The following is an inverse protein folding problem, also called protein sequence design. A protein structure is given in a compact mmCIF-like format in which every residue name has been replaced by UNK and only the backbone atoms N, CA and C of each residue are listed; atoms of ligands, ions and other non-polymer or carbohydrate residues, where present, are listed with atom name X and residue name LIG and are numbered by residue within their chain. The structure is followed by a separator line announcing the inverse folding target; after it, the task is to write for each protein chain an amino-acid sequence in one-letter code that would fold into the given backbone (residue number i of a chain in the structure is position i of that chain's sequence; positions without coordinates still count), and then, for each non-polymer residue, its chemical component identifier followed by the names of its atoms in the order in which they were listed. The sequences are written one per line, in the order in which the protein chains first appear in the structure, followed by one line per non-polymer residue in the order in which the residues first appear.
data_IF_253876658362
#
_entry.id   IF_253876658362
#
_cell.length_a   1.000
_cell.length_b   1.000
_cell.length_c   1.000
_cell.angle_alpha   90.00
_cell.angle_beta   90.00
_cell.angle_gamma   90.00
#
_symmetry.space_group_name_H-M   'P 1'
#
loop_
_entity.id
_entity.type
_entity.pdbx_description
1 polymer ?
#
# COMPACT_ATOMS: atom_id res chain seq x y z
N UNK A 1 -39.34 19.32 5.58
CA UNK A 1 -38.46 19.74 5.48
C UNK A 1 -37.47 18.74 4.38
N UNK A 2 -37.62 19.38 2.80
CA UNK A 2 -36.96 18.41 1.66
C UNK A 2 -35.52 19.22 2.02
N UNK A 3 -34.40 18.15 1.85
CA UNK A 3 -32.92 18.60 1.26
C UNK A 3 -32.81 18.26 -0.20
N UNK A 4 -33.10 19.13 -0.66
CA UNK A 4 -32.98 19.32 -1.90
C UNK A 4 -30.94 19.04 -2.62
N UNK A 5 -30.86 18.14 -3.07
CA UNK A 5 -29.22 17.48 -3.23
C UNK A 5 -29.00 18.40 -4.48
N UNK A 6 -28.51 19.32 -4.37
CA UNK A 6 -27.94 19.86 -5.53
C UNK A 6 -26.85 19.38 -6.64
N UNK A 7 -27.48 19.26 -7.13
CA UNK A 7 -25.86 18.14 -8.47
C UNK A 7 -26.13 19.30 -9.55
N UNK A 8 -24.38 19.68 -8.73
CA UNK A 8 -23.40 20.39 -9.49
C UNK A 8 -23.46 19.76 -11.13
N UNK A 9 -23.72 19.91 -12.32
CA UNK A 9 -23.48 19.40 -13.74
C UNK A 9 -22.72 20.35 -14.08
N UNK A 10 -21.47 19.89 -15.32
CA UNK A 10 -20.31 20.73 -15.05
C UNK A 10 -21.30 22.21 -16.02
N UNK A 11 -20.08 23.11 -15.14
CA UNK A 11 -20.42 24.40 -15.42
C UNK A 11 -19.78 24.86 -16.15
N UNK A 12 -20.98 24.46 -18.39
CA UNK A 12 -20.35 25.23 -18.93
C UNK A 12 -20.63 27.08 -18.77
N UNK A 13 -19.67 27.56 -19.14
CA UNK A 13 -19.89 29.40 -19.05
C UNK A 13 -19.75 29.59 -20.23
N UNK A 14 -20.35 30.15 -21.33
CA UNK A 14 -20.69 30.66 -22.38
C UNK A 14 -19.71 32.41 -22.01
N UNK A 15 -18.58 32.83 -22.09
CA UNK A 15 -18.50 34.02 -22.14
C UNK A 15 -18.58 34.25 -24.00
N UNK A 16 -19.84 35.32 -23.95
CA UNK A 16 -20.05 36.50 -25.11
C UNK A 16 -19.47 37.50 -24.99
N UNK A 17 -18.57 37.79 -25.35
CA UNK A 17 -17.67 38.74 -26.64
C UNK A 17 -16.94 38.60 -27.05
N UNK A 18 -17.01 38.93 -28.59
CA UNK A 18 -16.12 39.22 -29.49
C UNK A 18 -15.54 39.27 -29.68
N UNK A 19 -14.19 37.67 -30.10
CA UNK A 19 -13.17 37.73 -30.16
C UNK A 19 -12.97 36.00 -31.01
N UNK A 20 -12.82 35.86 -32.13
CA UNK A 20 -12.86 34.34 -32.80
C UNK A 20 -11.61 33.60 -32.23
N UNK A 21 -11.60 33.21 -30.82
CA UNK A 21 -10.08 32.29 -30.27
C UNK A 21 -10.86 31.90 -28.91
N UNK A 22 -11.93 31.36 -28.94
CA UNK A 22 -12.69 30.30 -27.57
C UNK A 22 -11.56 29.29 -27.64
N UNK A 23 -10.95 29.11 -25.87
CA UNK A 23 -10.60 27.58 -25.60
C UNK A 23 -11.44 27.25 -24.81
N UNK A 24 -12.25 26.22 -24.80
CA UNK A 24 -13.12 25.80 -24.11
C UNK A 24 -12.34 24.79 -23.42
N UNK A 25 -12.20 25.13 -21.43
CA UNK A 25 -11.68 24.04 -21.32
C UNK A 25 -13.19 23.32 -20.19
N UNK A 26 -13.45 21.86 -20.74
CA UNK A 26 -13.42 20.85 -19.98
C UNK A 26 -13.39 20.18 -19.00
N UNK A 27 -13.60 20.66 -17.32
CA UNK A 27 -13.49 19.77 -16.28
C UNK A 27 -13.97 18.26 -16.26
N UNK A 28 -13.01 18.03 -15.64
CA UNK A 28 -13.26 16.30 -15.50
C UNK A 28 -14.19 15.42 -16.35
N UNK A 29 -14.59 14.35 -17.45
CA UNK A 29 -15.17 13.93 -17.83
C UNK A 29 -15.60 13.14 -16.10
N UNK A 30 -16.97 12.73 -16.50
CA UNK A 30 -17.53 12.08 -14.97
C UNK A 30 -16.88 10.41 -15.26
N UNK A 31 -16.69 9.42 -14.44
CA UNK A 31 -15.66 8.14 -14.33
C UNK A 31 -16.86 7.12 -15.08
N UNK A 32 -16.33 6.46 -15.72
CA UNK A 32 -17.20 5.58 -16.52
C UNK A 32 -18.15 4.65 -15.65
N UNK A 33 -19.29 5.07 -16.17
CA UNK A 33 -21.10 3.98 -15.76
C UNK A 33 -21.64 4.20 -16.99
N UNK A 34 -22.72 3.90 -17.17
CA UNK A 34 -23.64 4.09 -18.54
C UNK A 34 -23.95 5.07 -18.65
N UNK A 35 -24.10 6.22 -17.61
CA UNK A 35 -24.68 7.33 -17.28
C UNK A 35 -23.44 8.59 -17.96
N UNK A 36 -22.40 7.91 -18.55
CA UNK A 36 -21.30 8.95 -18.58
C UNK A 36 -20.96 9.12 -20.08
N UNK A 37 -22.03 7.98 -21.20
CA UNK A 37 -21.71 7.90 -22.41
C UNK A 37 -23.30 8.33 -22.77
N UNK A 38 -23.95 9.02 -22.14
CA UNK A 38 -24.85 9.84 -22.42
C UNK A 38 -24.27 11.40 -22.24
N UNK A 39 -23.65 11.89 -21.31
CA UNK A 39 -23.40 13.12 -20.98
C UNK A 39 -22.13 13.46 -22.04
N UNK A 40 -20.98 12.43 -22.80
CA UNK A 40 -20.26 12.35 -23.51
C UNK A 40 -20.51 12.89 -25.02
N UNK A 41 -21.59 11.94 -26.03
CA UNK A 41 -22.55 12.23 -26.66
C UNK A 41 -23.30 13.79 -26.87
N UNK A 42 -24.04 13.70 -26.06
CA UNK A 42 -24.33 15.48 -25.70
C UNK A 42 -23.31 16.49 -26.11
N UNK A 43 -22.50 16.49 -25.26
CA UNK A 43 -21.02 17.38 -24.84
C UNK A 43 -20.64 17.33 -26.40
N UNK A 44 -20.30 16.47 -27.10
CA UNK A 44 -20.06 16.14 -28.35
C UNK A 44 -21.04 16.89 -29.60
N UNK A 45 -22.15 16.57 -29.24
CA UNK A 45 -23.30 17.34 -30.19
C UNK A 45 -23.03 18.60 -29.86
N UNK A 46 -22.70 19.28 -28.72
CA UNK A 46 -22.93 20.34 -28.57
C UNK A 46 -21.47 21.45 -29.25
N UNK A 47 -20.87 20.31 -29.14
CA UNK A 47 -19.33 20.52 -29.98
C UNK A 47 -19.07 20.92 -31.19
N UNK A 48 -20.22 20.22 -31.88
CA UNK A 48 -20.37 19.90 -33.55
C UNK A 48 -20.41 21.06 -33.77
N UNK A 49 -21.79 22.16 -33.33
CA UNK A 49 -21.78 23.80 -33.26
C UNK A 49 -20.97 24.88 -33.18
N UNK A 50 -19.85 24.55 -33.01
CA UNK A 50 -18.43 25.55 -32.40
C UNK A 50 -17.26 25.15 -33.49
N UNK A 51 -17.78 26.14 -34.35
CA UNK A 51 -16.76 26.01 -35.64
C UNK A 51 -14.97 26.52 -35.69
N UNK A 52 -14.46 27.15 -33.95
CA UNK A 52 -13.47 27.07 -33.89
C UNK A 52 -12.33 25.82 -32.95
N UNK A 53 -11.20 25.63 -32.80
CA UNK A 53 -10.46 25.03 -32.05
C UNK A 53 -10.89 24.84 -30.78
N UNK A 54 -11.29 23.63 -30.38
CA UNK A 54 -11.74 22.96 -29.21
C UNK A 54 -10.55 21.69 -28.22
N UNK A 55 -10.06 22.29 -27.18
CA UNK A 55 -9.02 21.88 -26.28
C UNK A 55 -10.13 21.50 -25.10
N UNK A 56 -9.89 19.53 -24.75
CA UNK A 56 -10.40 19.16 -24.07
C UNK A 56 -9.42 18.36 -23.21
N UNK A 57 -9.07 18.42 -22.33
CA UNK A 57 -8.04 18.03 -21.36
C UNK A 57 -9.35 17.10 -20.43
N UNK A 58 -8.48 15.52 -19.81
CA UNK A 58 -9.32 14.53 -19.06
C UNK A 58 -8.08 14.15 -18.45
N UNK A 59 -7.82 12.90 -17.78
CA UNK A 59 -7.19 12.11 -16.94
C UNK A 59 -7.18 10.94 -17.44
N UNK A 60 -8.02 10.15 -18.37
CA UNK A 60 -8.21 9.36 -19.39
C UNK A 60 -8.11 9.12 -20.56
N UNK A 61 -7.85 8.14 -21.38
CA UNK A 61 -7.94 8.41 -23.17
C UNK A 61 -9.47 8.12 -23.22
N UNK A 62 -9.64 9.18 -24.11
CA UNK A 62 -10.95 9.67 -24.79
C UNK A 62 -10.33 8.58 -25.62
N UNK A 63 -11.26 7.54 -26.05
CA UNK A 63 -10.92 6.48 -26.91
C UNK A 63 -11.48 6.81 -28.00
N UNK A 64 -10.68 6.78 -29.31
CA UNK A 64 -10.27 7.15 -30.67
C UNK A 64 -12.00 7.11 -30.94
N UNK A 65 -12.18 6.38 -30.87
CA UNK A 65 -13.98 5.92 -31.81
C UNK A 65 -14.94 6.91 -31.16
N UNK A 66 -14.05 8.13 -30.25
CA UNK A 66 -14.90 8.90 -29.53
C UNK A 66 -14.49 10.10 -31.08
N UNK A 67 -13.83 10.05 -31.65
CA UNK A 67 -12.96 11.38 -32.41
C UNK A 67 -13.23 11.02 -34.00
N UNK A 68 -13.54 9.98 -34.38
CA UNK A 68 -13.94 9.52 -35.72
C UNK A 68 -15.38 8.99 -35.85
N UNK A 69 -16.12 10.00 -34.75
CA UNK A 69 -17.81 10.06 -35.07
C UNK A 69 -18.28 11.58 -34.74
N UNK A 70 -17.27 12.43 -34.64
CA UNK A 70 -17.49 13.95 -35.04
C UNK A 70 -17.14 14.34 -36.68
N UNK A 71 -18.56 14.26 -37.25
CA UNK A 71 -18.36 14.96 -38.88
C UNK A 71 -17.88 16.35 -38.82
N UNK A 72 -16.25 16.60 -39.84
CA UNK A 72 -15.76 18.03 -39.71
C UNK A 72 -15.08 18.79 -38.89
N UNK A 73 -14.50 17.49 -38.03
CA UNK A 73 -13.72 18.21 -37.30
C UNK A 73 -12.70 17.10 -37.03
N UNK A 74 -11.28 17.40 -37.13
CA UNK A 74 -9.80 17.24 -36.74
C UNK A 74 -9.51 16.92 -35.63
N UNK A 75 -9.64 15.59 -35.19
CA UNK A 75 -9.24 15.25 -33.68
C UNK A 75 -7.62 15.22 -33.59
N UNK A 76 -7.02 15.88 -32.51
CA UNK A 76 -5.68 15.76 -32.25
C UNK A 76 -5.01 15.36 -31.01
N UNK A 77 -4.72 13.70 -30.79
CA UNK A 77 -4.17 14.30 -29.48
C UNK A 77 -3.18 14.38 -29.05
N UNK A 78 -2.72 15.20 -27.65
CA UNK A 78 -1.60 15.31 -27.05
C UNK A 78 -1.57 14.63 -26.19
N UNK A 79 -0.85 13.64 -25.64
CA UNK A 79 -0.71 13.29 -24.65
C UNK A 79 0.75 13.78 -23.73
N UNK A 80 0.37 14.41 -22.61
CA UNK A 80 0.87 14.87 -21.18
C UNK A 80 1.08 13.64 -20.60
N UNK A 81 2.66 13.46 -20.47
CA UNK A 81 2.89 12.01 -19.64
C UNK A 81 3.46 12.60 -18.42
N UNK A 82 3.31 12.05 -17.19
CA UNK A 82 3.89 12.29 -15.53
C UNK A 82 5.21 12.62 -16.14
N UNK A 83 5.29 13.59 -15.16
CA UNK A 83 7.02 14.46 -15.24
C UNK A 83 8.02 13.52 -14.84
N UNK A 84 9.35 13.19 -15.58
CA UNK A 84 9.98 12.10 -14.91
C UNK A 84 10.88 12.90 -14.00
N UNK A 85 11.48 12.05 -13.25
CA UNK A 85 12.22 12.70 -11.92
C UNK A 85 13.05 13.63 -12.18
N UNK A 86 13.97 14.20 -13.20
CA UNK A 86 14.34 15.41 -13.56
C UNK A 86 13.42 16.89 -13.39
N UNK A 87 12.31 16.74 -14.29
CA UNK A 87 11.31 17.22 -13.89
C UNK A 87 10.42 17.92 -12.78
N UNK A 88 10.28 16.44 -11.91
CA UNK A 88 9.86 16.95 -10.60
C UNK A 88 11.00 17.36 -9.19
N UNK A 89 12.50 16.95 -10.18
CA UNK A 89 13.09 17.52 -8.90
C UNK A 89 13.76 19.40 -9.27
N UNK A 90 13.33 19.76 -10.55
CA UNK A 90 13.24 20.87 -10.29
C UNK A 90 12.17 21.38 -9.99
N UNK A 91 10.94 21.49 -10.25
CA UNK A 91 9.52 21.50 -9.33
C UNK A 91 10.15 21.54 -8.60
N UNK A 92 10.58 20.48 -7.10
CA UNK A 92 10.47 20.70 -5.60
C UNK A 92 11.86 21.42 -5.45
N UNK A 93 12.97 21.96 -6.38
CA UNK A 93 13.76 23.00 -5.66
C UNK A 93 13.42 24.38 -6.38
N UNK A 94 12.52 24.25 -6.88
CA UNK A 94 11.68 25.77 -7.49
C UNK A 94 10.61 26.20 -6.07
N UNK A 95 10.12 25.20 -4.90
CA UNK A 95 9.37 25.41 -3.93
C UNK A 95 10.27 26.33 -2.79
N UNK A 96 9.81 27.42 -2.79
CA UNK A 96 9.95 28.39 -1.79
C UNK A 96 9.94 27.88 -0.18
N UNK A 97 11.11 27.96 0.99
CA UNK A 97 10.74 27.57 1.82
C UNK A 97 10.75 26.39 2.07
N UNK A 98 10.99 25.24 1.22
CA UNK A 98 11.94 23.64 1.84
C UNK A 98 12.34 23.78 2.95
N UNK A 99 12.15 23.01 3.30
CA UNK A 99 12.45 22.38 4.74
C UNK A 99 14.48 21.80 4.84
N UNK A 100 15.30 22.88 5.54
CA UNK A 100 16.31 22.32 5.17
C UNK A 100 17.08 20.79 5.11
N UNK A 101 16.05 20.14 5.79
CA UNK A 101 16.53 18.74 5.65
C UNK A 101 15.81 17.49 5.20
N UNK A 102 15.40 18.28 4.38
CA UNK A 102 14.48 17.70 2.99
C UNK A 102 15.71 18.00 1.85
N UNK A 103 15.62 16.61 0.81
CA UNK A 103 16.22 16.64 -0.27
C UNK A 103 15.30 16.93 -1.04
N UNK A 104 15.27 17.60 -2.53
CA UNK A 104 14.58 17.48 -3.47
C UNK A 104 14.52 16.69 -4.26
N UNK A 105 15.83 16.28 -4.21
CA UNK A 105 16.14 14.66 -5.19
C UNK A 105 15.12 13.20 -4.63
N UNK A 106 15.05 13.30 -3.40
CA UNK A 106 15.03 12.03 -2.03
C UNK A 106 13.11 12.17 -2.65
N UNK A 107 12.53 13.65 -2.45
CA UNK A 107 11.05 13.80 -2.98
C UNK A 107 10.42 13.73 -4.24
N UNK A 108 12.04 14.04 -5.36
CA UNK A 108 11.05 13.18 -6.67
C UNK A 108 11.49 12.03 -6.93
N UNK A 109 12.22 11.35 -6.24
CA UNK A 109 12.34 9.91 -6.47
C UNK A 109 10.99 8.98 -5.94
N UNK A 110 10.78 9.90 -4.11
CA UNK A 110 9.74 8.94 -3.88
C UNK A 110 8.08 9.40 -4.10
N UNK A 111 7.77 10.51 -4.73
CA UNK A 111 6.26 10.75 -5.09
C UNK A 111 6.67 11.05 -6.51
N UNK A 112 6.31 10.62 -7.03
CA UNK A 112 5.60 10.53 -9.09
C UNK A 112 4.46 11.67 -8.89
N UNK A 113 4.30 12.64 -8.05
CA UNK A 113 3.64 13.96 -8.26
C UNK A 113 3.76 14.88 -9.59
N UNK A 114 2.82 15.06 -9.82
CA UNK A 114 2.87 16.39 -10.95
C UNK A 114 2.84 17.47 -10.56
N UNK A 115 3.47 18.41 -11.79
CA UNK A 115 4.33 19.93 -11.11
C UNK A 115 2.79 20.70 -9.99
N UNK A 116 1.73 20.84 -10.69
CA UNK A 116 0.70 21.14 -10.17
C UNK A 116 0.31 20.42 -8.70
N UNK A 117 0.41 19.18 -8.41
CA UNK A 117 -0.11 18.66 -7.51
C UNK A 117 1.63 18.48 -6.25
N UNK A 118 2.74 19.24 -6.55
CA UNK A 118 3.81 19.61 -6.10
C UNK A 118 3.66 20.85 -5.44
N UNK A 119 2.83 21.84 -6.42
CA UNK A 119 2.68 22.95 -5.86
C UNK A 119 1.82 23.32 -4.69
N UNK A 120 0.62 22.09 -5.02
CA UNK A 120 -0.71 22.50 -4.00
C UNK A 120 0.24 21.76 -2.84
N UNK A 121 1.01 20.41 -2.72
CA UNK A 121 1.51 20.09 -1.76
C UNK A 121 2.10 21.17 -0.81
N UNK A 122 3.19 21.74 -1.23
CA UNK A 122 3.76 22.47 -0.84
C UNK A 122 2.96 23.84 0.12
N UNK A 123 1.97 24.19 -0.53
CA UNK A 123 1.04 25.01 -0.44
C UNK A 123 -0.15 24.70 0.69
N UNK A 124 -0.47 22.97 0.68
CA UNK A 124 -1.15 22.45 2.19
C UNK A 124 0.00 22.50 2.70
N UNK A 125 1.27 22.29 2.89
CA UNK A 125 1.97 21.65 3.99
C UNK A 125 2.61 23.32 4.64
N UNK A 126 2.32 24.98 4.05
CA UNK A 126 2.37 25.89 4.37
C UNK A 126 1.63 26.05 5.56
N UNK A 127 -0.01 26.12 5.00
CA UNK A 127 -1.32 26.16 5.83
C UNK A 127 -1.16 25.49 6.77
N UNK A 128 -0.81 24.17 6.83
CA UNK A 128 -1.42 23.30 8.10
C UNK A 128 -0.51 24.03 8.94
N UNK A 129 1.02 24.13 9.03
CA UNK A 129 1.86 24.84 9.72
C UNK A 129 1.97 26.27 10.04
N UNK A 130 1.01 26.94 9.93
CA UNK A 130 1.07 28.38 10.33
C UNK A 130 2.00 29.13 9.64
N UNK A 131 2.19 28.84 7.91
CA UNK A 131 2.77 29.53 6.98
C UNK A 131 4.30 28.77 7.32
N UNK A 132 4.92 28.36 7.96
CA UNK A 132 6.56 27.79 7.72
C UNK A 132 5.94 26.13 7.30
N UNK A 133 6.49 25.51 6.48
CA UNK A 133 6.37 24.04 6.39
C UNK A 133 7.49 23.25 7.12
N UNK A 134 6.99 22.75 8.03
CA UNK A 134 8.23 21.30 8.31
C UNK A 134 8.01 19.90 7.43
N UNK A 135 9.32 19.36 7.86
CA UNK A 135 9.47 18.20 7.09
C UNK A 135 8.06 17.25 7.20
N UNK A 136 7.17 17.08 8.10
CA UNK A 136 6.31 16.09 8.61
C UNK A 136 5.14 16.84 8.07
N UNK A 137 5.00 18.12 8.14
CA UNK A 137 3.24 18.55 7.20
C UNK A 137 3.82 18.34 5.56
N UNK A 138 5.20 18.22 5.38
CA UNK A 138 5.10 18.49 3.76
C UNK A 138 4.81 16.74 3.38
N UNK A 139 5.26 15.97 4.15
CA UNK A 139 5.42 14.69 3.98
C UNK A 139 4.04 13.95 4.23
N UNK A 140 3.17 14.65 4.86
CA UNK A 140 1.42 14.55 4.64
C UNK A 140 0.69 14.71 3.86
N UNK A 141 1.25 16.21 3.38
CA UNK A 141 0.81 16.73 1.90
C UNK A 141 0.73 16.40 1.12
N UNK A 142 1.82 15.60 0.37
CA UNK A 142 2.64 14.59 -0.66
C UNK A 142 1.82 13.35 -0.43
N UNK A 143 1.85 12.48 0.98
CA UNK A 143 1.03 11.15 0.97
C UNK A 143 -0.39 11.19 0.60
N UNK A 144 -1.06 12.39 1.16
CA UNK A 144 -2.90 13.04 0.91
C UNK A 144 -2.58 12.98 -1.02
N UNK A 145 -1.70 13.63 -1.49
CA UNK A 145 -2.26 13.63 -3.09
C UNK A 145 -1.56 12.44 -3.47
N UNK A 146 -0.64 11.37 -3.32
CA UNK A 146 -0.65 10.14 -3.44
C UNK A 146 -1.16 9.15 -3.35
N UNK A 147 -2.38 9.38 -2.15
CA UNK A 147 -3.64 8.38 -2.30
C UNK A 147 -4.83 8.65 -3.85
N UNK A 148 -4.14 7.57 -3.85
CA UNK A 148 -5.31 6.92 -4.93
C UNK A 148 -6.43 6.84 -4.81
N UNK A 149 -7.46 6.70 -5.90
CA UNK A 149 -9.02 6.36 -5.76
C UNK A 149 -8.92 4.50 -5.37
N UNK A 150 -8.13 4.00 -4.49
CA UNK A 150 -8.62 2.56 -4.33
C UNK A 150 -9.52 2.01 -3.92
N UNK A 151 -10.19 3.09 -3.24
CA UNK A 151 -11.80 2.65 -2.69
C UNK A 151 -12.11 1.48 -1.91
N UNK A 152 -13.73 0.77 -2.11
CA UNK A 152 -13.97 -0.48 -1.50
C UNK A 152 -13.04 -1.81 -1.31
N UNK A 153 -11.70 -2.04 -2.62
CA UNK A 153 -10.91 -2.91 -2.49
C UNK A 153 -9.74 -3.37 -1.83
N UNK A 154 -9.50 -2.39 -1.17
CA UNK A 154 -8.19 -2.07 -0.80
C UNK A 154 -8.19 -0.76 0.83
N UNK A 155 -7.63 -1.74 1.88
CA UNK A 155 -7.80 -0.86 2.69
C UNK A 155 -6.75 -0.10 2.96
N UNK A 156 -6.59 1.08 3.08
CA UNK A 156 -5.47 1.74 3.82
C UNK A 156 -5.33 1.55 5.49
N UNK A 157 -3.79 1.11 5.71
CA UNK A 157 -3.47 1.23 6.72
C UNK A 157 -2.50 2.60 7.16
N UNK A 158 -2.88 2.85 8.68
CA UNK A 158 -1.80 4.12 8.83
C UNK A 158 -0.56 3.33 9.46
N UNK A 159 0.85 3.81 9.29
CA UNK A 159 2.10 2.90 10.06
C UNK A 159 2.05 3.53 11.15
N UNK A 160 1.92 2.53 12.28
CA UNK A 160 2.47 2.46 13.64
C UNK A 160 3.76 2.18 13.90
N UNK A 161 3.93 1.42 13.40
CA UNK A 161 5.36 0.99 13.69
C UNK A 161 6.86 1.14 13.08
N UNK A 162 8.00 0.98 13.80
CA UNK A 162 9.41 1.99 13.28
C UNK A 162 10.48 0.73 13.14
N UNK A 163 11.42 0.98 12.69
CA UNK A 163 12.82 -0.16 13.22
C UNK A 163 12.89 -0.48 14.17
N UNK A 164 12.54 -0.05 15.43
CA UNK A 164 13.29 0.09 16.52
C UNK A 164 12.21 -1.61 17.06
N UNK A 165 11.07 -1.78 16.37
CA UNK A 165 10.13 -2.32 17.07
C UNK A 165 10.06 -3.50 16.80
N UNK A 166 10.66 -3.74 15.41
CA UNK A 166 10.91 -5.26 14.48
C UNK A 166 11.77 -5.72 14.78
N UNK A 167 12.35 -7.08 15.15
CA UNK A 167 12.99 -7.85 15.86
C UNK A 167 13.45 -8.93 14.82
N UNK A 168 14.05 -8.76 14.29
CA UNK A 168 14.80 -10.12 13.33
C UNK A 168 16.28 -10.19 13.32
N UNK A 169 16.96 -11.16 12.91
CA UNK A 169 17.72 -11.79 12.37
C UNK A 169 18.85 -10.55 11.65
N UNK A 170 19.97 -9.78 11.87
CA UNK A 170 20.52 -8.70 11.23
C UNK A 170 20.63 -9.02 10.08
N UNK A 171 20.83 -10.00 9.37
CA UNK A 171 20.95 -9.96 7.87
C UNK A 171 19.73 -9.97 7.36
N UNK A 172 18.57 -10.44 8.13
CA UNK A 172 17.35 -9.90 7.36
C UNK A 172 16.41 -8.37 7.69
N UNK A 173 17.11 -7.77 8.82
CA UNK A 173 16.81 -6.28 8.62
C UNK A 173 17.72 -6.22 7.89
N UNK A 174 18.84 -5.95 7.94
CA UNK A 174 19.80 -5.78 6.50
C UNK A 174 19.01 -5.81 4.99
N UNK A 175 18.14 -6.64 4.68
CA UNK A 175 17.60 -6.91 3.57
C UNK A 175 16.13 -6.50 3.61
N UNK A 176 15.51 -5.74 4.49
CA UNK A 176 14.90 -5.21 4.45
C UNK A 176 15.06 -3.66 4.35
N UNK A 177 15.71 -3.47 4.63
CA UNK A 177 16.61 -1.86 4.65
C UNK A 177 16.84 -1.60 3.01
N UNK A 178 17.84 -2.87 2.66
CA UNK A 178 17.54 -2.78 1.52
C UNK A 178 16.65 -2.73 0.14
N UNK A 179 15.64 -2.98 0.56
CA UNK A 179 14.28 -2.75 0.03
C UNK A 179 14.04 -1.37 0.23
N UNK A 180 13.44 -0.97 1.12
CA UNK A 180 13.22 0.40 1.48
C UNK A 180 14.15 1.39 0.54
N UNK A 181 15.58 1.06 0.84
CA UNK A 181 16.18 1.69 -0.53
C UNK A 181 16.16 1.87 -1.50
N UNK A 182 15.54 0.59 -2.23
CA UNK A 182 15.26 0.01 -3.38
C UNK A 182 14.11 1.01 -3.38
N UNK A 183 13.07 0.90 -2.81
CA UNK A 183 12.07 1.68 -3.00
C UNK A 183 12.25 3.24 -2.94
N UNK A 184 13.01 3.70 -2.50
CA UNK A 184 13.13 5.34 -2.17
C UNK A 184 14.14 5.64 -3.87
N UNK A 185 14.79 4.69 -4.27
CA UNK A 185 15.59 5.06 -5.48
C UNK A 185 15.21 4.63 -6.46
N UNK A 186 13.89 4.04 -6.86
CA UNK A 186 13.11 3.42 -7.74
C UNK A 186 13.23 4.37 -9.32
N UNK A 187 13.16 5.91 -9.04
CA UNK A 187 13.07 7.15 -9.74
C UNK A 187 14.55 6.90 -10.52
N UNK A 188 15.35 7.19 -9.39
CA UNK A 188 16.91 7.53 -10.44
C UNK A 188 17.21 6.16 -10.65
N UNK A 189 16.87 4.95 -10.34
CA UNK A 189 17.78 4.00 -11.22
C UNK A 189 16.53 3.66 -12.82
N UNK A 190 15.37 3.54 -12.41
CA UNK A 190 14.69 3.49 -13.53
C UNK A 190 14.25 4.19 -14.80
N UNK A 191 14.35 5.33 -13.91
CA UNK A 191 14.11 6.95 -14.86
C UNK A 191 15.55 8.12 -15.40
N UNK A 192 16.02 7.92 -14.44
CA UNK A 192 18.00 8.62 -14.70
C UNK A 192 18.77 7.45 -15.54
N UNK A 193 18.87 6.62 -14.87
CA UNK A 193 19.94 5.62 -15.40
C UNK A 193 19.85 4.79 -16.59
N UNK A 194 18.17 5.36 -16.95
CA UNK A 194 17.25 4.47 -18.07
C UNK A 194 17.16 2.94 -18.16
N UNK A 195 16.81 2.23 -16.72
CA UNK A 195 16.79 0.83 -16.92
C UNK A 195 15.05 0.50 -18.05
N UNK A 196 14.96 1.59 -17.54
CA UNK A 196 13.21 1.62 -18.08
C UNK A 196 13.48 1.37 -19.45
N UNK A 197 13.95 2.06 -20.35
CA UNK A 197 15.01 1.93 -22.00
C UNK A 197 15.00 0.93 -22.15
N UNK A 198 15.87 0.55 -21.39
CA UNK A 198 16.86 -0.80 -22.04
C UNK A 198 15.69 -2.10 -21.86
N UNK A 199 14.66 -1.74 -20.48
CA UNK A 199 14.34 -3.37 -20.17
C UNK A 199 12.89 -3.16 -20.65
N UNK A 200 12.15 -2.02 -20.94
CA UNK A 200 11.04 -2.12 -21.50
C UNK A 200 9.58 -2.11 -20.69
N UNK A 201 9.50 -3.10 -19.51
CA UNK A 201 8.85 -3.40 -18.73
C UNK A 201 9.29 -3.50 -17.14
N UNK A 202 8.69 -3.75 -16.06
CA UNK A 202 9.17 -4.10 -14.80
C UNK A 202 9.70 -3.33 -13.81
N UNK A 203 9.42 -1.88 -14.19
CA UNK A 203 9.93 -0.97 -13.34
C UNK A 203 9.41 -0.60 -11.65
N UNK A 204 8.48 -1.59 -11.49
CA UNK A 204 8.09 -1.96 -10.47
C UNK A 204 8.90 -2.90 -8.91
N UNK A 205 8.53 -2.42 -8.03
CA UNK A 205 9.52 -3.04 -6.80
C UNK A 205 8.47 -4.50 -6.24
N UNK A 206 8.64 -5.96 -7.04
CA UNK A 206 8.01 -6.74 -5.79
C UNK A 206 8.65 -7.43 -4.86
N UNK A 207 7.92 -7.46 -4.09
CA UNK A 207 9.14 -8.06 -2.65
C UNK A 207 7.94 -9.06 -2.12
N UNK A 208 8.20 -10.42 -1.90
CA UNK A 208 7.74 -11.57 -1.09
C UNK A 208 8.36 -11.59 0.27
N UNK A 209 7.80 -11.73 1.37
CA UNK A 209 7.40 -12.11 2.45
C UNK A 209 6.95 -13.51 2.77
N UNK A 210 8.23 -14.35 3.19
CA UNK A 210 7.63 -16.01 3.65
C UNK A 210 7.97 -15.88 5.24
N UNK A 211 7.37 -16.85 5.96
CA UNK A 211 7.26 -16.84 6.97
C UNK A 211 6.22 -17.35 7.79
N UNK A 212 5.70 -18.03 9.16
CA UNK A 212 4.38 -18.49 9.67
C UNK A 212 3.88 -17.33 10.20
N UNK A 213 2.68 -17.61 10.40
CA UNK A 213 1.95 -16.61 10.94
C UNK A 213 2.29 -15.75 12.55
N UNK A 214 2.39 -15.04 12.19
CA UNK A 214 2.73 -13.58 13.53
C UNK A 214 4.45 -13.49 13.27
N UNK A 215 4.62 -14.05 12.58
CA UNK A 215 6.75 -13.50 12.48
C UNK A 215 7.01 -12.27 12.30
N UNK A 216 5.85 -11.02 12.22
CA UNK A 216 6.08 -9.96 11.95
C UNK A 216 6.08 -9.24 10.36
N UNK A 217 5.69 -10.15 9.23
CA UNK A 217 5.65 -9.71 8.12
C UNK A 217 4.43 -8.45 7.63
N UNK A 218 3.43 -8.14 8.03
CA UNK A 218 2.77 -6.87 8.43
C UNK A 218 3.45 -5.75 9.15
N UNK A 219 4.09 -6.24 10.46
CA UNK A 219 4.57 -4.97 10.46
C UNK A 219 5.88 -5.07 9.80
N UNK A 220 6.93 -5.47 9.21
CA UNK A 220 7.77 -5.26 8.22
C UNK A 220 7.22 -4.61 7.23
N UNK A 221 6.45 -4.61 6.59
CA UNK A 221 5.70 -3.67 5.40
C UNK A 221 4.48 -2.30 6.06
N UNK A 222 4.17 -2.18 7.31
CA UNK A 222 4.33 -0.90 7.51
C UNK A 222 5.50 -0.04 7.84
N UNK A 223 6.71 -0.82 8.78
CA UNK A 223 7.83 -0.38 8.64
C UNK A 223 8.44 0.32 7.49
N UNK A 224 8.09 -0.33 6.46
CA UNK A 224 9.16 0.42 4.98
C UNK A 224 7.72 1.13 4.92
N UNK A 225 6.92 1.28 4.89
CA UNK A 225 5.90 2.51 4.23
C UNK A 225 6.14 3.84 5.21
N UNK A 226 6.21 3.53 6.64
CA UNK A 226 6.65 4.61 7.56
C UNK A 226 8.36 5.36 7.13
N UNK A 227 9.36 4.17 6.98
CA UNK A 227 10.23 4.92 6.62
C UNK A 227 10.78 5.92 4.95
N UNK A 228 10.14 4.99 4.07
CA UNK A 228 9.71 5.72 2.23
C UNK A 228 8.82 6.61 3.06
N UNK A 229 8.06 6.60 3.17
CA UNK A 229 6.94 7.96 3.49
C UNK A 229 5.82 7.28 2.30
N UNK A 230 5.35 6.27 2.20
CA UNK A 230 4.09 5.79 0.98
C UNK A 230 3.25 5.78 1.94
N UNK A 231 1.83 5.54 1.28
CA UNK A 231 0.57 5.41 1.98
C UNK A 231 0.98 4.04 1.58
N UNK A 232 0.26 2.88 2.81
CA UNK A 232 0.30 1.37 2.73
C UNK A 232 -1.48 1.05 2.62
N UNK A 233 -1.87 -0.02 1.55
CA UNK A 233 -2.61 -0.26 1.52
C UNK A 233 -2.72 -1.77 1.16
N UNK A 234 -3.57 -2.38 2.20
CA UNK A 234 -3.52 -3.79 2.28
C UNK A 234 -4.76 -4.59 1.45
N UNK A 235 -4.80 -5.32 0.98
CA UNK A 235 -5.66 -6.36 -0.16
C UNK A 235 -5.74 -7.84 0.72
N UNK A 236 -6.96 -7.70 0.85
CA UNK A 236 -7.13 -8.98 1.16
C UNK A 236 -7.66 -10.14 0.09
N UNK A 237 -6.91 -10.60 -0.06
CA UNK A 237 -7.02 -11.48 -1.31
C UNK A 237 -8.28 -12.29 -1.64
N UNK A 238 -8.46 -12.93 -0.20
CA UNK A 238 -10.03 -13.50 0.22
C UNK A 238 -11.29 -12.61 -0.26
N UNK A 239 -11.52 -11.43 -0.94
CA UNK A 239 -12.51 -10.77 -0.74
C UNK A 239 -12.16 -10.49 -2.18
N UNK A 240 -11.25 -10.65 -2.86
CA UNK A 240 -10.84 -9.87 -4.32
C UNK A 240 -10.78 -11.34 -5.34
N UNK A 241 -10.83 -12.29 -4.48
CA UNK A 241 -10.95 -14.12 -5.10
C UNK A 241 -12.26 -13.95 -5.10
N UNK A 242 -12.90 -14.33 -6.40
CA UNK A 242 -14.61 -14.02 -6.00
C UNK A 242 -14.94 -15.54 -7.06
N UNK A 243 -16.19 -16.25 -6.38
CA UNK A 243 -16.47 -17.59 -6.88
C UNK A 243 -17.08 -17.91 -8.34
N UNK A 244 -17.24 -16.39 -8.77
CA UNK A 244 -17.51 -15.95 -10.49
C UNK A 244 -16.30 -15.54 -11.33
N UNK A 245 -16.53 -16.42 -12.22
CA UNK A 245 -15.59 -16.18 -13.39
C UNK A 245 -15.42 -14.66 -13.51
N UNK A 246 -14.14 -14.22 -14.03
CA UNK A 246 -13.96 -13.06 -14.55
C UNK A 246 -14.35 -11.69 -13.27
N UNK A 247 -14.92 -12.29 -12.46
CA UNK A 247 -14.79 -11.15 -11.13
C UNK A 247 -13.50 -10.61 -10.41
N UNK A 248 -12.90 -11.27 -10.46
CA UNK A 248 -11.02 -11.50 -9.51
C UNK A 248 -10.41 -11.06 -10.92
N UNK A 249 -9.93 -10.97 -12.03
CA UNK A 249 -9.09 -10.50 -13.10
C UNK A 249 -9.81 -8.74 -13.18
N UNK A 250 -11.14 -8.99 -12.81
CA UNK A 250 -11.89 -7.79 -13.37
C UNK A 250 -11.45 -6.41 -11.91
N UNK A 251 -11.26 -7.34 -10.47
CA UNK A 251 -10.96 -6.30 -9.36
C UNK A 251 -9.74 -6.15 -8.91
N UNK A 252 -9.06 -7.24 -9.27
CA UNK A 252 -7.29 -7.24 -9.51
C UNK A 252 -6.96 -5.85 -10.30
N UNK A 253 -7.68 -5.98 -11.50
CA UNK A 253 -7.31 -4.98 -12.82
C UNK A 253 -7.67 -3.74 -12.24
N UNK A 254 -8.76 -3.45 -11.27
CA UNK A 254 -9.01 -1.65 -10.95
C UNK A 254 -8.06 -2.13 -9.64
N UNK A 255 -7.76 -2.64 -9.18
CA UNK A 255 -6.92 -2.29 -7.60
C UNK A 255 -5.37 -2.06 -8.59
N UNK A 256 -5.25 -2.76 -9.19
CA UNK A 256 -3.66 -1.80 -10.13
C UNK A 256 -3.62 -0.50 -10.70
N UNK A 257 -5.03 -0.70 -11.49
CA UNK A 257 -4.99 0.71 -11.97
C UNK A 257 -5.56 1.32 -11.59
N UNK A 258 -6.37 1.78 -10.28
CA UNK A 258 -6.26 2.66 -9.31
C UNK A 258 -5.06 2.97 -8.45
N UNK A 259 -4.35 1.98 -8.25
CA UNK A 259 -2.99 2.13 -7.59
C UNK A 259 -1.58 2.73 -8.61
N UNK A 260 -2.36 2.62 -9.65
CA UNK A 260 -1.05 2.88 -10.86
C UNK A 260 -1.10 4.93 -10.83
N UNK A 261 -2.71 5.07 -10.36
CA UNK A 261 -2.58 6.54 -10.15
C UNK A 261 -1.83 7.28 -8.82
N UNK A 262 -1.72 6.48 -8.34
CA UNK A 262 -1.30 6.70 -6.86
C UNK A 262 0.01 6.69 -6.84
N UNK A 263 1.12 7.10 -5.94
CA UNK A 263 1.94 6.46 -5.35
C UNK A 263 1.72 5.86 -4.39
N UNK A 264 1.82 4.35 -3.78
CA UNK A 264 1.40 3.35 -2.67
C UNK A 264 2.65 2.19 -2.94
N UNK A 265 2.50 1.51 -1.65
CA UNK A 265 2.65 0.29 -1.59
C UNK A 265 1.55 -0.69 -1.56
N UNK A 266 1.17 -1.55 -2.38
CA UNK A 266 0.07 -2.54 -2.29
C UNK A 266 0.58 -3.57 -1.58
N UNK A 267 -0.04 -4.19 -0.53
CA UNK A 267 0.25 -5.48 0.54
C UNK A 267 -0.77 -6.29 0.36
N UNK A 268 -0.73 -7.49 -0.26
CA UNK A 268 -1.36 -8.55 -0.73
C UNK A 268 -1.12 -9.27 0.84
N UNK A 269 -1.99 -9.27 1.99
CA UNK A 269 -1.59 -10.46 2.84
C UNK A 269 -2.46 -11.79 2.66
N UNK A 270 -1.63 -12.60 2.84
CA UNK A 270 -1.97 -14.04 3.11
C UNK A 270 -2.34 -14.62 1.48
N UNK A 271 -1.45 -14.01 1.07
CA UNK A 271 -1.06 -14.86 -0.52
C UNK A 271 -1.17 -16.05 -0.70
N UNK A 272 -1.13 -17.30 0.29
CA UNK A 272 -0.80 -18.45 0.33
C UNK A 272 -2.27 -19.06 -0.34
N UNK A 273 -3.29 -18.07 -0.88
CA UNK A 273 -4.64 -18.56 -1.87
C UNK A 273 -4.23 -18.86 -3.14
N UNK A 274 -3.09 -17.65 -3.82
CA UNK A 274 -2.33 -17.87 -5.13
C UNK A 274 -1.73 -18.90 -4.98
N UNK A 275 -0.34 -19.48 -4.53
CA UNK A 275 0.16 -19.72 -4.32
C UNK A 275 0.02 -22.04 -4.17
N UNK A 276 -1.13 -21.92 -3.96
CA UNK A 276 -1.89 -23.19 -3.90
C UNK A 276 -1.39 -23.91 -4.81
N UNK A 277 -0.51 -25.00 -4.57
CA UNK A 277 -0.47 -26.68 -5.71
C UNK A 277 -0.93 -26.57 -6.93
N UNK A 278 -0.41 -26.11 -7.65
CA UNK A 278 -0.83 -26.15 -8.98
C UNK A 278 -1.15 -27.86 -9.03
N UNK A 279 -2.15 -28.46 -8.30
CA UNK A 279 -2.35 -29.90 -8.39
C UNK A 279 -2.89 -30.36 -9.58
N UNK A 280 -2.28 -31.47 -10.28
CA UNK A 280 -1.98 -32.07 -11.29
C UNK A 280 -3.93 -32.06 -11.82
N UNK A 281 -3.93 -31.64 -13.04
CA UNK A 281 -4.99 -30.90 -13.33
C UNK A 281 -6.28 -32.12 -13.21
N UNK A 282 -7.15 -32.09 -12.05
CA UNK A 282 -8.20 -33.60 -12.18
C UNK A 282 -9.45 -32.63 -12.08
N UNK A 283 -10.02 -31.36 -12.14
CA UNK A 283 -11.09 -30.91 -11.97
C UNK A 283 -10.77 -29.61 -12.37
N UNK A 284 -12.17 -28.54 -13.32
CA UNK A 284 -12.19 -27.42 -14.14
C UNK A 284 -12.29 -26.47 -12.95
N UNK A 285 -12.26 -26.98 -11.85
CA UNK A 285 -12.06 -25.51 -10.51
C UNK A 285 -10.35 -25.82 -10.69
N UNK A 286 -9.54 -26.66 -10.63
CA UNK A 286 -8.08 -26.54 -10.52
C UNK A 286 -7.85 -25.43 -11.75
N UNK A 287 -7.99 -25.37 -12.84
CA UNK A 287 -7.83 -24.50 -14.12
C UNK A 287 -8.06 -23.12 -14.08
N UNK A 288 -9.40 -22.71 -13.44
CA UNK A 288 -9.33 -21.66 -12.93
C UNK A 288 -9.14 -20.82 -12.15
N UNK A 289 -8.38 -21.66 -11.17
CA UNK A 289 -6.87 -20.93 -10.19
C UNK A 289 -5.84 -20.42 -10.54
N UNK A 290 -5.27 -21.10 -11.58
CA UNK A 290 -4.01 -21.50 -11.99
C UNK A 290 -4.52 -19.90 -12.94
N UNK A 291 -5.40 -19.87 -13.67
CA UNK A 291 -5.80 -18.64 -14.81
C UNK A 291 -5.84 -17.21 -13.73
N UNK A 292 -6.15 -17.06 -12.40
CA UNK A 292 -6.09 -16.05 -11.45
C UNK A 292 -4.35 -15.42 -10.92
N UNK A 293 -3.76 -16.78 -11.04
CA UNK A 293 -2.56 -16.39 -10.25
C UNK A 293 -1.74 -15.75 -11.68
N UNK A 294 -1.41 -16.27 -13.04
CA UNK A 294 -0.85 -16.08 -13.94
C UNK A 294 -1.72 -14.40 -14.21
N UNK A 295 -2.40 -14.10 -14.20
CA UNK A 295 -3.08 -12.91 -14.24
C UNK A 295 -2.69 -11.88 -13.28
N UNK A 296 -2.75 -12.44 -12.05
CA UNK A 296 -1.94 -11.66 -10.70
C UNK A 296 -0.11 -11.46 -11.42
N UNK A 297 0.10 -12.19 -11.69
CA UNK A 297 1.34 -12.50 -11.61
C UNK A 297 1.94 -11.41 -13.10
N UNK A 298 0.93 -11.26 -14.31
CA UNK A 298 1.07 -10.53 -15.80
C UNK A 298 1.03 -8.83 -14.75
N UNK A 299 -0.31 -8.75 -13.95
CA UNK A 299 -0.46 -7.19 -13.60
C UNK A 299 0.63 -6.93 -12.73
N UNK A 300 1.78 -7.65 -11.82
CA UNK A 300 2.98 -7.73 -11.18
C UNK A 300 3.82 -6.63 -12.32
N UNK A 301 4.14 -7.95 -13.02
CA UNK A 301 5.27 -7.44 -14.19
C UNK A 301 4.56 -5.97 -14.65
N UNK A 302 3.71 -5.53 -15.28
CA UNK A 302 3.21 -4.34 -16.24
C UNK A 302 3.54 -3.37 -14.77
N UNK A 303 2.87 -3.79 -13.62
CA UNK A 303 2.65 -2.66 -12.50
C UNK A 303 4.29 -1.84 -11.90
N UNK A 304 3.97 -0.60 -11.96
CA UNK A 304 5.05 0.22 -11.71
C UNK A 304 5.63 0.55 -10.32
N UNK A 305 4.85 -0.13 -9.56
CA UNK A 305 4.48 0.84 -8.17
C UNK A 305 5.62 -0.20 -7.27
N UNK A 306 5.07 -0.29 -6.11
CA UNK A 306 5.41 -1.21 -4.90
C UNK A 306 4.70 -2.55 -4.71
N UNK A 307 4.96 -3.58 -4.67
CA UNK A 307 4.13 -4.88 -4.31
C UNK A 307 4.75 -5.56 -3.43
N UNK A 308 4.18 -5.92 -2.07
CA UNK A 308 4.62 -6.94 -1.16
C UNK A 308 3.51 -7.90 -0.93
N UNK A 309 4.05 -8.85 -1.17
CA UNK A 309 2.87 -10.31 -1.37
C UNK A 309 3.70 -10.96 0.37
N UNK A 310 2.77 -11.26 1.42
CA UNK A 310 2.64 -12.22 2.01
C UNK A 310 2.83 -13.36 1.95
N UNK A 311 3.30 -14.68 2.66
CA UNK A 311 2.91 -15.83 2.23
C UNK A 311 3.18 -16.35 3.78
N UNK A 312 2.53 -17.37 4.26
CA UNK A 312 2.58 -18.04 5.42
C UNK A 312 3.47 -19.49 4.92
N UNK A 313 3.41 -19.90 3.19
CA UNK A 313 4.03 -21.14 3.01
C UNK A 313 5.45 -20.79 2.40
N UNK A 314 6.21 -21.53 2.68
CA UNK A 314 7.83 -21.72 2.39
C UNK A 314 8.51 -22.51 1.48
N UNK A 315 7.33 -23.55 0.78
CA UNK A 315 8.31 -24.45 0.45
C UNK A 315 7.53 -24.63 -1.31
N UNK A 316 6.33 -24.04 -1.51
CA UNK A 316 4.94 -24.20 -2.36
C UNK A 316 5.42 -22.91 -3.43
N UNK A 317 5.67 -22.59 -3.78
CA UNK A 317 6.25 -21.22 -4.50
C UNK A 317 6.92 -21.36 -5.64
N UNK A 318 5.72 -21.32 -6.53
CA UNK A 318 6.34 -21.71 -8.21
C UNK A 318 7.24 -20.75 -8.52
N UNK A 319 8.56 -21.69 -9.09
CA UNK A 319 9.78 -21.33 -9.92
C UNK A 319 9.27 -20.04 -11.19
N UNK A 320 8.19 -19.86 -11.82
CA UNK A 320 7.76 -18.65 -12.53
C UNK A 320 6.84 -17.85 -11.34
N UNK A 321 6.61 -17.53 -10.32
CA UNK A 321 6.54 -16.86 -9.77
C UNK A 321 7.79 -16.03 -8.90
N UNK A 322 8.89 -16.94 -8.65
CA UNK A 322 10.30 -16.63 -8.31
C UNK A 322 11.20 -15.39 -8.76
N UNK A 323 10.91 -15.66 -10.11
CA UNK A 323 11.63 -15.17 -11.21
C UNK A 323 10.93 -13.92 -11.83
N UNK A 324 9.88 -14.04 -10.97
CA UNK A 324 8.85 -12.30 -11.30
C UNK A 324 9.25 -11.30 -9.70
N UNK A 325 9.64 -11.87 -8.53
CA UNK A 325 9.76 -11.29 -7.41
C UNK A 325 11.44 -10.39 -7.52
N UNK A 326 11.39 -9.36 -7.45
CA UNK A 326 12.91 -8.53 -7.22
C UNK A 326 13.40 -8.87 -5.73
N UNK A 327 12.73 -9.18 -4.77
CA UNK A 327 12.71 -9.30 -3.38
C UNK A 327 12.60 -10.59 -2.45
N UNK A 328 12.71 -11.77 -2.17
CA UNK A 328 12.32 -12.48 -1.20
C UNK A 328 12.64 -12.40 0.42
N UNK A 329 12.16 -11.87 1.18
CA UNK A 329 12.62 -11.97 2.64
C UNK A 329 12.07 -13.11 3.59
N UNK A 330 12.55 -13.83 4.10
CA UNK A 330 12.23 -14.59 4.76
C UNK A 330 12.23 -14.14 6.54
N UNK A 331 11.42 -14.45 7.57
CA UNK A 331 10.65 -14.26 8.80
C UNK A 331 10.54 -15.78 9.77
N UNK A 332 11.86 -15.81 10.16
CA UNK A 332 11.78 -17.39 10.74
C UNK A 332 11.35 -17.05 11.74
N UNK A 333 10.96 -18.24 12.25
CA UNK A 333 10.57 -18.03 14.18
C UNK A 333 11.46 -17.45 14.72
N UNK A 334 11.04 -16.31 15.60
CA UNK A 334 12.10 -15.54 16.90
C UNK A 334 12.88 -17.12 17.39
N UNK A 335 13.91 -16.76 17.66
CA UNK A 335 15.12 -17.46 18.32
C UNK A 335 15.19 -17.10 20.16
N UNK A 336 15.17 -17.91 21.19
CA UNK A 336 15.37 -17.41 22.15
C UNK A 336 15.79 -15.48 22.79
N UNK A 337 16.91 -15.55 21.98
CA UNK A 337 17.50 -13.82 22.05
C UNK A 337 16.48 -13.20 21.62
N UNK A 338 16.19 -13.23 20.51
CA UNK A 338 14.48 -12.38 19.54
C UNK A 338 13.60 -12.65 20.24
N UNK A 339 13.20 -13.61 20.83
CA UNK A 339 11.45 -13.45 21.97
C UNK A 339 11.68 -12.77 23.24
N UNK A 340 13.01 -13.00 23.89
CA UNK A 340 13.80 -11.97 24.89
C UNK A 340 13.69 -10.24 24.19
N UNK A 341 14.52 -10.32 23.40
CA UNK A 341 14.09 -8.38 23.02
C UNK A 341 12.55 -8.01 22.38
N UNK A 342 11.52 -9.10 22.02
CA UNK A 342 9.89 -9.41 21.89
C UNK A 342 9.95 -8.92 23.49
N UNK A 343 9.63 -9.49 24.41
CA UNK A 343 9.31 -9.24 25.50
C UNK A 343 9.52 -8.68 26.22
N UNK A 344 10.72 -7.63 25.84
CA UNK A 344 11.33 -6.39 26.76
C UNK A 344 10.61 -5.25 26.04
N UNK A 345 9.92 -5.04 24.88
CA UNK A 345 9.68 -3.89 24.43
C UNK A 345 8.13 -4.19 23.80
N UNK A 346 7.53 -5.25 24.19
CA UNK A 346 6.42 -5.81 24.56
C UNK A 346 4.81 -5.00 24.83
N UNK A 347 5.33 -4.58 26.03
CA UNK A 347 4.48 -3.24 26.91
C UNK A 347 4.86 -2.31 26.86
N UNK A 348 3.73 -1.50 26.42
CA UNK A 348 4.58 -0.01 26.35
C UNK A 348 4.16 0.67 27.37
N UNK A 349 5.44 1.51 27.86
CA UNK A 349 5.91 2.35 28.46
C UNK A 349 5.02 2.84 29.68
N UNK A 350 3.50 3.21 29.34
CA UNK A 350 2.36 3.83 30.47
C UNK A 350 2.03 2.65 31.25
N UNK A 351 2.09 1.21 30.68
CA UNK A 351 1.46 0.02 30.65
C UNK A 351 2.24 -0.26 32.61
N UNK A 352 1.62 -0.28 33.44
CA UNK A 352 1.97 -0.45 34.98
C UNK A 352 2.55 -1.64 35.06
N UNK A 353 3.88 -2.17 35.04
CA UNK A 353 4.13 -3.78 35.17
C UNK A 353 5.12 -3.43 36.52
N UNK A 354 5.01 -5.25 36.94
CA UNK A 354 5.77 -5.40 38.19
C UNK A 354 6.59 -6.42 38.00
N UNK A 355 7.82 -6.82 38.14
CA UNK A 355 8.61 -7.74 38.01
C UNK A 355 7.99 -8.80 36.80
N UNK A 356 8.19 -8.44 35.78
CA UNK A 356 8.00 -9.17 34.90
C UNK A 356 9.30 -9.50 33.97
N UNK A 357 9.43 -11.08 33.89
CA UNK A 357 11.42 -11.60 33.32
C UNK A 357 10.93 -12.17 32.22
N UNK A 358 11.61 -11.12 31.33
CA UNK A 358 11.72 -11.16 29.72
C UNK A 358 12.36 -13.16 29.79
N UNK A 359 13.75 -13.18 30.55
CA UNK A 359 14.36 -14.41 30.32
C UNK A 359 13.67 -15.52 30.15
N UNK A 360 12.87 -15.25 31.53
CA UNK A 360 12.09 -16.88 31.79
C UNK A 360 11.07 -16.62 30.76
N UNK A 361 10.25 -16.10 30.16
CA UNK A 361 9.26 -15.95 28.79
C UNK A 361 9.65 -16.48 27.98
N UNK A 362 10.99 -15.87 27.46
CA UNK A 362 11.54 -16.11 26.46
C UNK A 362 11.74 -17.89 25.82
N UNK A 363 12.36 -18.39 27.24
CA UNK A 363 11.80 -20.01 27.18
C UNK A 363 11.29 -20.89 26.21
N UNK A 364 10.27 -20.11 25.87
CA UNK A 364 8.69 -20.80 25.71
C UNK A 364 8.79 -19.98 24.30
N UNK A 365 8.72 -21.56 23.09
CA UNK A 365 8.80 -21.12 21.38
C UNK A 365 7.16 -20.63 21.05
N UNK A 366 7.20 -19.66 21.17
CA UNK A 366 6.17 -18.22 20.81
C UNK A 366 6.48 -17.38 19.41
N UNK A 367 5.81 -17.30 18.78
CA UNK A 367 5.84 -16.18 17.50
C UNK A 367 5.51 -14.92 17.97
N UNK A 368 6.24 -13.40 17.44
CA UNK A 368 5.90 -12.12 18.22
C UNK A 368 4.60 -11.79 17.99
N UNK A 369 3.66 -12.46 17.38
CA UNK A 369 2.02 -12.49 16.96
C UNK A 369 1.67 -12.68 18.65
N UNK A 370 1.85 -14.31 18.74
CA UNK A 370 1.30 -15.12 20.03
C UNK A 370 1.90 -13.84 21.34
N UNK A 371 3.26 -13.80 21.47
CA UNK A 371 3.76 -12.66 22.45
C UNK A 371 3.10 -11.95 22.75
N UNK A 372 2.68 -10.55 21.71
CA UNK A 372 1.64 -9.99 21.91
C UNK A 372 0.58 -10.27 22.54
N UNK A 373 -0.13 -11.49 21.87
CA UNK A 373 -1.48 -11.72 22.42
C UNK A 373 -1.41 -12.14 24.09
N UNK A 374 -0.23 -12.70 24.18
CA UNK A 374 -0.19 -13.00 25.81
C UNK A 374 -0.07 -12.29 26.93
N UNK A 375 0.39 -10.83 25.99
CA UNK A 375 0.68 -9.35 26.67
C UNK A 375 -0.68 -8.84 26.33
N UNK A 376 -1.27 -8.80 26.15
CA UNK A 376 -2.21 -8.38 26.13
C UNK A 376 -3.37 -9.02 26.91
N UNK A 377 -3.61 -10.04 26.76
CA UNK A 377 -4.72 -10.95 28.07
C UNK A 377 -3.90 -10.91 29.47
N UNK A 378 -2.86 -10.72 29.83
CA UNK A 378 -2.32 -10.00 30.59
C UNK A 378 -2.35 -9.17 31.04
N UNK A 379 -2.53 -8.18 30.66
CA UNK A 379 -2.64 -6.53 30.80
C UNK A 379 -4.13 -6.23 31.30
N UNK A 380 -5.39 -7.03 30.33
CA UNK A 380 -6.52 -7.43 30.73
C UNK A 380 -6.76 -8.15 32.13
N UNK A 381 -6.44 -8.69 32.53
CA UNK A 381 -6.28 -9.87 33.78
C UNK A 381 -6.16 -8.88 35.09
N UNK A 382 -4.74 -7.95 34.45
CA UNK A 382 -4.54 -7.18 35.65
C UNK A 382 -4.73 -6.18 35.82
N UNK A 383 -5.74 -5.64 34.54
CA UNK A 383 -6.57 -4.39 35.10
C UNK A 383 -8.22 -5.13 35.44
N UNK A 384 -8.42 -6.31 35.69
CA UNK A 384 -9.89 -6.75 36.50
C UNK A 384 -9.42 -6.96 37.53
N UNK A 385 -7.95 -7.32 38.14
CA UNK A 385 -7.53 -7.06 38.91
C UNK A 385 -6.89 -5.87 40.25
N UNK A 386 -7.07 -4.82 39.56
CA UNK A 386 -6.76 -3.74 39.70
C UNK A 386 -5.18 -3.26 40.33
N UNK A 387 -4.96 -4.21 39.23
CA UNK A 387 -2.96 -4.41 39.76
C UNK A 387 -2.24 -4.30 39.09
N UNK A 388 -0.57 -3.94 38.81
CA UNK A 388 0.33 -4.15 37.60
C UNK A 388 0.20 -5.04 37.27
N UNK A 389 1.09 -5.36 35.75
CA UNK A 389 0.94 -6.43 35.16
C UNK A 389 1.96 -7.19 35.60
N UNK A 390 2.09 -8.16 36.33
CA UNK A 390 2.92 -9.03 36.86
C UNK A 390 3.06 -10.38 36.44
N UNK A 391 3.79 -11.59 36.73
CA UNK A 391 4.63 -12.86 35.65
C UNK A 391 3.28 -13.72 35.99
N UNK A 392 2.55 -13.47 37.32
CA UNK A 392 1.11 -14.48 37.54
C UNK A 392 0.21 -14.22 36.27
N UNK A 393 -0.14 -12.97 35.77
CA UNK A 393 -0.89 -12.53 35.03
C UNK A 393 -0.54 -13.12 33.73
N UNK A 394 1.22 -12.87 33.19
CA UNK A 394 1.06 -13.30 31.85
C UNK A 394 1.13 -14.76 31.87
N UNK A 395 1.82 -15.45 32.63
CA UNK A 395 1.73 -17.38 32.89
C UNK A 395 0.47 -17.67 32.60
N UNK A 396 -0.50 -16.75 33.35
CA UNK A 396 -2.17 -17.48 33.28
C UNK A 396 -2.29 -17.00 31.79
N UNK A 397 -2.16 -15.82 31.30
CA UNK A 397 -2.57 -15.46 29.49
C UNK A 397 -1.27 -16.49 29.12
N UNK A 398 -0.44 -16.79 28.98
CA UNK A 398 0.24 -17.78 28.49
C UNK A 398 -0.37 -19.35 28.35
N UNK A 399 -1.03 -19.95 29.85
CA UNK A 399 -1.78 -21.45 29.48
C UNK A 399 -3.05 -20.64 29.20
N UNK A 400 -3.78 -19.75 28.98
CA UNK A 400 -4.83 -19.36 27.96
C UNK A 400 -4.66 -19.85 26.68
N UNK A 401 -3.77 -19.23 26.12
CA UNK A 401 -2.50 -19.17 24.59
C UNK A 401 -2.89 -20.60 24.37
N UNK A 402 -2.06 -21.43 25.39
CA UNK A 402 -1.58 -22.97 24.89
C UNK A 402 -2.36 -24.15 24.20
N UNK A 403 -3.88 -23.49 25.45
CA UNK A 403 -5.13 -24.64 25.76
C UNK A 403 -5.58 -23.91 24.14
N UNK A 404 -5.54 -22.69 24.29
CA UNK A 404 -6.55 -22.22 22.69
C UNK A 404 -6.05 -22.92 21.64
N UNK A 405 -4.68 -22.74 21.36
CA UNK A 405 -3.59 -23.59 20.04
C UNK A 405 -3.38 -24.71 20.25
N UNK A 406 -3.97 -26.18 21.24
CA UNK A 406 -3.69 -27.20 21.54
C UNK A 406 -2.13 -27.60 21.31
N UNK A 407 -1.38 -26.58 21.81
CA UNK A 407 -0.27 -26.76 22.26
C UNK A 407 -0.20 -27.48 23.56
N UNK A 408 0.35 -28.38 23.56
CA UNK A 408 1.24 -29.36 24.84
C UNK A 408 2.07 -28.71 25.68
N UNK A 409 2.23 -28.40 27.50
CA UNK A 409 3.08 -27.95 28.06
C UNK A 409 3.32 -28.73 29.06
N UNK A 410 4.59 -29.04 29.50
CA UNK A 410 5.24 -29.23 31.00
C UNK A 410 4.95 -27.98 32.00
N UNK A 411 4.20 -28.53 32.82
CA UNK A 411 3.92 -27.75 33.60
C UNK A 411 4.76 -27.47 34.98
N UNK A 412 6.26 -28.70 34.63
CA UNK A 412 7.30 -28.10 35.61
C UNK A 412 7.88 -27.37 34.67
N UNK A 413 7.87 -26.99 32.76
CA UNK A 413 8.51 -25.82 32.60
C UNK A 413 8.51 -24.48 33.27
N UNK A 414 6.78 -24.30 33.84
CA UNK A 414 6.58 -22.62 34.51
C UNK A 414 7.63 -22.80 35.93
N UNK A 415 8.13 -23.64 36.63
CA UNK A 415 9.20 -23.45 37.60
C UNK A 415 8.53 -22.64 38.51
N UNK A 416 9.14 -21.26 39.13
CA UNK A 416 8.68 -20.94 40.76
C UNK A 416 6.74 -20.62 40.61
N UNK A 417 6.07 -20.43 39.15
CA UNK A 417 5.08 -20.03 38.73
C UNK A 417 3.83 -21.00 38.49
N UNK A 418 4.53 -22.54 39.28
CA UNK A 418 3.60 -23.80 38.87
C UNK A 418 2.01 -23.81 39.60
N UNK A 419 1.98 -23.57 40.64
CA UNK A 419 0.74 -22.96 41.30
C UNK A 419 -0.24 -22.11 40.28
N UNK A 420 -0.16 -21.57 39.80
CA UNK A 420 -0.95 -20.86 38.79
C UNK A 420 -1.75 -22.22 38.37
N UNK A 421 -1.14 -23.40 37.55
CA UNK A 421 -2.07 -24.43 36.78
C UNK A 421 -3.07 -25.26 38.09
N UNK A 422 -2.81 -25.13 39.18
CA UNK A 422 -3.24 -25.94 40.30
C UNK A 422 -4.72 -25.46 40.61
#
# INVERSE_FOLDING_TARGET
SRRTHSRRGPCIVPRTSRRPRGCLRTGALPGGGRSSDGALRWLLAELDRFSGPIVCSGDREVDAAIGSNIPGHRFTRVPFPRPDVATRRAAWESVDGLPADLDPSALADTYRLTVGDIEDAAAAARVAADGSMTTATLRAACQRRSRGSLGALAREVEPTYRWEDLVLPPDRMAHLREVAGAIRRRGTVFEEWGFTERFGRGNGISVLFTGKSGTGKTMAAEVIAADVGLPLYTIDLSRVLSKYIGETERNLGRTFDAAADGDCILFFDEADALFGTRTEIGDAHDRYANVEVDYLLQRLEEYDGCVILASNLKENIDEAFKRRINAAVSFPMPDEAARRAIWERTFPDETPTDGIDPAFLARFDLSGGTIKNVATTAAFLAAGEESPVGMTHVVRALRREFQKTGKLYDVESFGPYREVFE
#
